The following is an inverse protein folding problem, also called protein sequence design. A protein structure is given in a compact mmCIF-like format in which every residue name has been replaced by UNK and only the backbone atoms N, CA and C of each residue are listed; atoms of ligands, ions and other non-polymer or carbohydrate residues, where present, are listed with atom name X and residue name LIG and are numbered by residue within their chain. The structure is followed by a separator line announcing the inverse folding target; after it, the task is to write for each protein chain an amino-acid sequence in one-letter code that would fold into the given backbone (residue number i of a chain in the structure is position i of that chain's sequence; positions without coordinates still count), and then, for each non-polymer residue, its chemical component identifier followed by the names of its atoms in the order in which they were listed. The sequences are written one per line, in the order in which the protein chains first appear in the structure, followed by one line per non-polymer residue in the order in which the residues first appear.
data_IF_731008377384
#
_entry.id   IF_731008377384
#
_cell.length_a   1.000
_cell.length_b   1.000
_cell.length_c   1.000
_cell.angle_alpha   90.00
_cell.angle_beta   90.00
_cell.angle_gamma   90.00
#
_symmetry.space_group_name_H-M   'P 1'
#
loop_
_entity.id
_entity.type
_entity.pdbx_description
1 polymer ?
#
# COMPACT_ATOMS: atom_id res chain seq x y z
N UNK A 1 3.63 -0.70 14.95
CA UNK A 1 3.48 -1.42 13.92
C UNK A 1 2.49 -0.94 12.94
N UNK A 2 3.11 -1.15 11.70
CA UNK A 2 2.15 -0.59 10.19
C UNK A 2 1.74 -1.74 9.72
N UNK A 3 0.70 -1.77 9.20
CA UNK A 3 0.63 -2.42 8.28
C UNK A 3 -0.55 -1.79 6.91
N UNK A 4 -0.39 -2.86 5.98
CA UNK A 4 -1.50 -2.12 4.75
C UNK A 4 -2.60 -3.36 5.08
N UNK A 5 -3.41 -3.01 4.53
CA UNK A 5 -4.85 -3.81 4.58
C UNK A 5 -6.02 -3.02 3.65
N UNK A 6 -5.95 -4.61 3.09
CA UNK A 6 -6.63 -4.67 1.34
C UNK A 6 -7.97 -5.28 1.90
N UNK A 7 -9.18 -4.64 1.61
CA UNK A 7 -10.87 -4.81 1.95
C UNK A 7 -11.11 -4.67 0.81
N UNK A 8 -12.43 -5.90 0.72
CA UNK A 8 -13.51 -5.96 0.08
C UNK A 8 -14.77 -5.09 0.63
N UNK A 9 -15.53 -3.97 -0.36
CA UNK A 9 -16.40 -3.28 0.55
C UNK A 9 -17.83 -4.33 -0.04
N UNK A 10 -19.22 -4.86 0.81
CA UNK A 10 -20.09 -5.49 0.51
C UNK A 10 -21.10 -4.83 -0.35
N UNK A 11 -21.83 -5.63 -0.98
CA UNK A 11 -23.13 -5.05 -2.44
C UNK A 11 -23.49 -4.01 -1.93
N UNK A 12 -24.30 -4.20 -1.09
CA UNK A 12 -25.12 -3.23 -0.15
C UNK A 12 -24.72 -2.01 0.55
N UNK A 13 -23.11 -1.93 0.81
CA UNK A 13 -22.59 -0.33 1.62
C UNK A 13 -21.91 0.17 0.27
N UNK A 14 -22.28 1.97 0.45
CA UNK A 14 -21.47 2.67 0.04
C UNK A 14 -20.22 3.03 0.05
N UNK A 15 -19.55 2.44 -1.87
CA UNK A 15 -17.99 2.38 -1.71
C UNK A 15 -17.36 4.09 -1.08
N UNK A 16 -18.50 5.36 -0.69
CA UNK A 16 -17.81 6.37 -0.68
C UNK A 16 -18.22 6.90 0.83
N UNK A 17 -19.07 5.83 1.22
CA UNK A 17 -19.84 5.95 2.81
C UNK A 17 -18.50 5.23 3.69
N UNK A 18 -18.18 4.22 3.13
CA UNK A 18 -16.75 3.01 3.68
C UNK A 18 -15.30 3.68 3.79
N UNK A 19 -15.27 4.37 2.71
CA UNK A 19 -14.41 5.28 2.51
C UNK A 19 -14.15 6.04 3.21
N UNK A 20 -14.89 6.96 3.54
CA UNK A 20 -15.15 8.10 5.02
C UNK A 20 -15.31 7.30 6.21
N UNK A 21 -15.99 6.52 6.38
CA UNK A 21 -15.67 5.91 7.89
C UNK A 21 -14.70 5.66 7.86
N UNK A 22 -14.14 5.10 7.25
CA UNK A 22 -12.67 4.21 7.89
C UNK A 22 -11.71 5.30 7.86
N UNK A 23 -11.57 6.68 6.91
CA UNK A 23 -10.71 7.80 7.05
C UNK A 23 -11.25 8.35 8.63
N UNK A 24 -11.85 8.16 9.38
CA UNK A 24 -12.62 8.60 10.51
C UNK A 24 -11.72 8.39 11.44
N UNK A 25 -11.28 6.67 11.34
CA UNK A 25 -10.17 6.23 12.59
C UNK A 25 -9.17 6.84 12.60
N UNK A 26 -9.04 7.26 13.68
CA UNK A 26 -7.10 8.25 14.41
C UNK A 26 -5.76 6.98 13.88
N UNK A 27 -6.31 6.02 13.60
CA UNK A 27 -5.23 5.06 13.39
C UNK A 27 -4.94 4.59 12.15
N UNK A 28 -6.24 4.95 11.14
CA UNK A 28 -5.94 5.15 9.25
C UNK A 28 -5.40 6.32 9.25
N UNK A 29 -4.02 6.08 8.62
CA UNK A 29 -2.64 7.30 8.23
C UNK A 29 -3.47 7.53 6.75
N UNK A 30 -4.11 6.52 6.27
CA UNK A 30 -4.68 7.02 4.65
C UNK A 30 -5.78 6.11 4.43
N UNK A 31 -6.17 6.26 3.31
CA UNK A 31 -7.32 4.92 2.68
C UNK A 31 -7.94 5.63 1.22
N UNK A 32 -7.93 4.61 0.07
CA UNK A 32 -8.60 4.89 -0.92
C UNK A 32 -8.97 3.80 -1.53
N UNK A 33 -10.13 3.82 -2.30
CA UNK A 33 -10.75 2.94 -3.56
C UNK A 33 -10.10 2.56 -4.50
N UNK A 34 -9.54 1.48 -4.55
CA UNK A 34 -9.00 0.94 -5.94
C UNK A 34 -9.37 0.08 -6.65
N UNK A 35 -8.33 0.05 -7.86
CA UNK A 35 -9.12 -0.66 -8.89
C UNK A 35 -8.61 -2.40 -8.65
N UNK A 36 -8.44 -3.23 -8.82
CA UNK A 36 -8.41 -4.81 -8.70
C UNK A 36 -9.21 -5.67 -7.58
N UNK A 37 -8.71 -6.82 -7.32
CA UNK A 37 -9.45 -7.54 -6.49
C UNK A 37 -10.09 -7.39 -4.95
N UNK A 38 -9.87 -6.21 -4.86
CA UNK A 38 -9.81 -5.44 -3.53
C UNK A 38 -10.56 -3.98 -4.21
N UNK A 39 -11.39 -3.57 -2.99
CA UNK A 39 -11.88 -2.58 -3.38
C UNK A 39 -11.41 -1.53 -2.83
N UNK A 40 -10.63 -1.25 -1.54
CA UNK A 40 -9.97 -0.62 -0.65
C UNK A 40 -8.97 -0.87 0.00
N UNK A 41 -8.26 0.01 0.08
CA UNK A 41 -6.93 -0.15 0.31
C UNK A 41 -6.13 0.94 2.00
N UNK A 42 -6.14 0.67 3.14
CA UNK A 42 -5.84 1.51 4.10
C UNK A 42 -4.55 1.15 4.65
N UNK A 43 -3.75 1.83 4.75
CA UNK A 43 -2.41 1.93 5.67
C UNK A 43 -2.91 2.52 7.20
N UNK A 44 -2.72 1.48 7.70
CA UNK A 44 -2.82 1.98 9.05
C UNK A 44 -1.47 1.63 10.19
N UNK A 45 -1.69 2.46 11.38
CA UNK A 45 -0.59 2.17 12.47
C UNK A 45 -1.04 1.43 13.76
N UNK A 46 -0.69 0.59 14.49
CA UNK A 46 -1.42 0.04 16.01
C UNK A 46 -0.51 -0.23 16.62
N UNK A 47 -0.19 -0.40 17.94
CA UNK A 47 0.83 -0.47 18.89
C UNK A 47 0.39 -1.87 19.04
N UNK A 48 -0.68 -2.66 19.04
CA UNK A 48 -0.71 -3.64 19.77
C UNK A 48 -1.78 -4.88 18.11
N UNK A 49 -1.55 -6.22 18.38
CA UNK A 49 -2.50 -6.81 17.52
C UNK A 49 -3.76 -7.17 18.25
N UNK A 50 -3.97 -6.81 19.22
CA UNK A 50 -5.22 -6.49 19.50
C UNK A 50 -5.80 -5.10 19.28
N UNK A 51 -5.25 -3.82 19.41
CA UNK A 51 -5.62 -2.48 18.40
C UNK A 51 -5.67 -3.21 16.96
N UNK A 52 -4.97 -3.75 16.08
CA UNK A 52 -4.81 -3.60 15.07
C UNK A 52 -5.99 -4.69 14.48
N UNK A 53 -6.97 -5.43 15.62
CA UNK A 53 -8.08 -5.92 15.30
C UNK A 53 -9.12 -4.93 15.85
N UNK A 54 -9.17 -3.85 16.40
CA UNK A 54 -10.18 -3.29 16.44
C UNK A 54 -10.35 -2.32 15.55
N UNK A 55 -9.10 -2.07 14.68
CA UNK A 55 -8.89 -1.03 13.01
C UNK A 55 -9.79 -2.00 12.69
N UNK A 56 -9.66 -3.40 12.26
CA UNK A 56 -10.35 -4.45 11.31
C UNK A 56 -11.75 -4.19 11.96
N UNK A 57 -12.46 -4.62 13.03
CA UNK A 57 -14.06 -4.44 13.19
C UNK A 57 -14.54 -2.89 13.01
N UNK A 58 -13.50 -1.84 12.83
CA UNK A 58 -14.22 -0.22 12.96
C UNK A 58 -14.78 -0.60 11.09
N UNK A 59 -13.44 -1.04 10.25
CA UNK A 59 -13.80 -1.85 9.04
C UNK A 59 -14.76 -1.88 8.63
N UNK A 60 -15.10 -3.30 9.19
CA UNK A 60 -16.16 -4.37 9.13
C UNK A 60 -17.38 -3.49 9.40
N UNK A 61 -17.49 -2.51 10.33
CA UNK A 61 -18.94 -1.57 11.01
C UNK A 61 -18.69 -0.62 9.52
N UNK A 62 -18.23 -0.21 8.90
CA UNK A 62 -18.34 0.54 7.71
C UNK A 62 -18.41 0.32 6.48
N UNK A 63 -18.60 -1.12 6.38
CA UNK A 63 -19.12 -2.52 5.25
C UNK A 63 -18.39 -2.89 4.51
N UNK A 64 -16.63 -3.23 5.11
CA UNK A 64 -15.68 -3.92 4.68
C UNK A 64 -16.09 -5.43 5.00
N UNK A 65 -16.17 -6.39 4.37
CA UNK A 65 -16.51 -7.82 4.30
C UNK A 65 -15.76 -8.39 4.53
N UNK A 66 -14.87 -8.70 3.90
CA UNK A 66 -13.41 -9.12 3.79
C UNK A 66 -11.88 -8.62 4.15
N UNK A 67 -10.97 -8.67 4.72
CA UNK A 67 -9.60 -8.32 4.66
C UNK A 67 -9.06 -8.99 4.25
N UNK A 68 -7.47 -8.04 4.00
CA UNK A 68 -6.21 -9.37 3.68
C UNK A 68 -5.35 -8.08 4.49
N UNK A 69 -4.64 -8.18 5.48
CA UNK A 69 -3.66 -7.62 6.43
C UNK A 69 -2.45 -8.14 6.21
N UNK A 70 -1.82 -6.33 5.54
CA UNK A 70 -0.24 -7.16 5.33
C UNK A 70 0.74 -6.35 6.12
N UNK A 71 1.12 -7.02 7.11
CA UNK A 71 1.96 -6.45 8.06
C UNK A 71 3.69 -6.13 7.78
N UNK A 72 3.78 -4.70 7.98
CA UNK A 72 5.18 -3.88 7.47
C UNK A 72 5.94 -4.86 8.64
N UNK A 73 7.60 -5.26 7.96
CA UNK A 73 8.26 -5.41 8.74
C UNK A 73 9.12 -4.15 8.55
N UNK A 74 9.00 -3.85 9.71
CA UNK A 74 10.14 -2.78 10.10
C UNK A 74 11.42 -2.72 10.19
N UNK A 75 11.92 -4.15 10.38
CA UNK A 75 13.50 -4.54 10.64
C UNK A 75 14.05 -4.74 9.07
N UNK A 76 12.92 -4.93 8.18
CA UNK A 76 13.53 -5.13 6.52
C UNK A 76 13.73 -3.88 6.23
N UNK A 77 12.78 -3.88 4.67
CA UNK A 77 13.05 -2.91 3.60
C UNK A 77 12.03 -1.68 4.29
N UNK A 78 11.95 -0.63 4.71
CA UNK A 78 11.15 0.08 4.92
C UNK A 78 11.82 1.41 5.00
N UNK A 79 10.93 2.50 4.09
CA UNK A 79 11.23 3.70 3.80
C UNK A 79 10.25 4.87 3.33
N UNK A 80 10.65 5.92 3.71
CA UNK A 80 9.13 6.80 3.58
C UNK A 80 10.10 7.97 2.68
N UNK A 81 9.94 8.96 1.58
CA UNK A 81 10.24 10.05 1.14
C UNK A 81 9.60 11.03 2.59
N UNK A 82 10.44 12.15 2.74
CA UNK A 82 9.53 13.12 3.51
C UNK A 82 8.07 13.78 2.56
N UNK A 83 7.67 13.73 3.61
CA UNK A 83 6.34 14.68 3.53
C UNK A 83 5.26 13.71 2.58
N UNK A 84 5.46 12.42 2.08
CA UNK A 84 4.61 11.24 1.74
C UNK A 84 3.22 11.13 1.98
N UNK A 85 3.10 11.37 3.50
CA UNK A 85 1.87 11.72 4.32
C UNK A 85 1.04 12.90 3.83
N UNK A 86 1.21 13.58 2.95
CA UNK A 86 0.32 14.87 2.92
C UNK A 86 0.39 14.36 1.49
N UNK A 87 1.04 13.41 0.72
CA UNK A 87 0.74 13.49 -0.94
C UNK A 87 0.17 12.41 -1.04
N UNK A 88 -0.67 12.57 -2.43
CA UNK A 88 -1.79 11.67 -2.86
C UNK A 88 -0.91 10.50 -3.86
N UNK A 89 -1.63 9.49 -3.58
CA UNK A 89 -0.85 8.04 -4.17
C UNK A 89 -1.70 7.64 -5.78
N UNK A 90 -1.23 7.48 -6.91
CA UNK A 90 -1.38 6.76 -7.91
C UNK A 90 -2.08 6.00 -8.02
N UNK A 91 -0.92 5.25 -6.85
CA UNK A 91 -1.31 3.28 -7.36
C UNK A 91 -0.18 2.84 -6.15
N UNK A 92 -0.70 1.27 -5.38
CA UNK A 92 -0.20 0.71 -4.63
C UNK A 92 0.50 -0.07 -5.84
N UNK A 93 1.91 -0.64 -5.97
CA UNK A 93 2.13 -1.80 -6.63
C UNK A 93 2.78 -3.05 -5.51
N UNK A 94 2.47 -3.71 -5.69
CA UNK A 94 2.55 -5.18 -4.46
C UNK A 94 3.39 -5.88 -5.52
N UNK A 95 4.38 -6.26 -4.68
CA UNK A 95 5.45 -7.35 -5.60
C UNK A 95 6.12 -8.76 -4.60
N UNK A 96 5.88 -9.40 -5.58
CA UNK A 96 6.50 -10.70 -4.90
C UNK A 96 7.87 -11.36 -5.55
N UNK A 97 8.85 -11.06 -4.88
CA UNK A 97 10.25 -10.87 -4.95
C UNK A 97 11.17 -12.27 -3.72
N UNK A 98 12.55 -12.77 -3.73
CA UNK A 98 13.09 -13.33 -2.83
C UNK A 98 13.10 -11.80 -2.02
N UNK A 99 12.90 -12.34 -0.56
CA UNK A 99 13.32 -11.56 0.49
C UNK A 99 14.66 -10.97 0.35
N UNK A 100 14.55 -9.41 0.10
CA UNK A 100 15.77 -8.40 -0.60
C UNK A 100 17.13 -8.97 1.06
N UNK A 101 18.14 -8.70 0.38
CA UNK A 101 19.30 -9.34 1.30
C UNK A 101 20.03 -8.07 1.91
N UNK A 102 19.72 -6.85 0.93
CA UNK A 102 20.25 -5.81 1.10
C UNK A 102 19.74 -4.95 1.40
N UNK A 103 18.40 -4.97 2.79
CA UNK A 103 17.69 -3.71 2.09
C UNK A 103 17.62 -2.38 2.57
N UNK A 104 18.72 -1.91 2.65
CA UNK A 104 19.21 -0.72 2.48
C UNK A 104 19.52 0.08 1.19
N UNK A 105 19.89 -1.19 0.33
CA UNK A 105 20.08 -0.68 -1.09
C UNK A 105 19.09 -0.85 -1.96
N UNK A 106 18.48 -1.67 -1.44
CA UNK A 106 17.02 -1.61 -1.97
C UNK A 106 16.08 -0.29 -2.00
N UNK A 107 16.27 0.21 -0.79
CA UNK A 107 16.30 1.85 -0.18
C UNK A 107 16.17 2.77 -1.27
N UNK A 108 17.81 2.93 -1.54
CA UNK A 108 18.46 3.80 -2.34
C UNK A 108 17.84 3.33 -3.59
N UNK A 109 17.58 2.09 -4.12
CA UNK A 109 17.18 2.09 -5.78
C UNK A 109 15.60 2.62 -5.55
N UNK A 110 14.76 2.38 -4.99
CA UNK A 110 13.60 2.46 -4.95
C UNK A 110 13.53 3.76 -4.74
N UNK A 111 13.73 4.83 -3.73
CA UNK A 111 14.17 6.24 -3.48
C UNK A 111 14.49 7.05 -4.80
N UNK A 112 15.50 6.38 -5.36
CA UNK A 112 15.78 6.91 -6.82
C UNK A 112 14.81 7.22 -7.73
N UNK A 113 13.96 6.81 -7.83
CA UNK A 113 12.59 6.73 -9.02
C UNK A 113 12.16 8.18 -7.82
N UNK A 114 12.14 9.19 -8.93
CA UNK A 114 10.90 10.27 -8.03
C UNK A 114 10.22 10.06 -7.93
N UNK A 115 8.56 9.49 -8.61
CA UNK A 115 7.68 9.06 -8.29
C UNK A 115 7.42 8.05 -7.07
N UNK A 116 8.85 7.35 -6.70
CA UNK A 116 7.88 6.56 -5.34
C UNK A 116 8.09 6.76 -4.22
N UNK A 117 7.19 7.13 -3.32
CA UNK A 117 6.82 7.97 -2.06
C UNK A 117 7.20 7.01 -0.85
N UNK A 118 6.77 5.74 -1.29
CA UNK A 118 6.86 4.48 0.06
C UNK A 118 7.48 3.52 -0.35
N UNK A 119 7.97 2.51 0.39
CA UNK A 119 8.37 1.18 -0.28
C UNK A 119 8.81 0.35 1.22
N UNK A 120 8.16 -1.07 1.46
CA UNK A 120 7.69 -1.36 2.84
C UNK A 120 7.71 -3.26 2.70
N UNK A 121 8.71 -3.72 2.90
CA UNK A 121 8.75 -5.18 3.30
C UNK A 121 7.62 -5.68 3.80
N UNK A 122 6.91 -6.33 3.57
CA UNK A 122 5.69 -7.17 3.93
C UNK A 122 5.72 -8.75 4.35
N UNK A 123 4.73 -9.07 5.71
CA UNK A 123 4.40 -10.09 6.04
C UNK A 123 3.35 -10.67 4.80
N UNK A 124 3.44 -11.24 4.66
CA UNK A 124 2.16 -12.06 4.08
C UNK A 124 2.20 -12.37 2.43
N UNK A 125 1.18 -12.53 1.42
CA UNK A 125 1.34 -12.99 0.07
C UNK A 125 2.20 -12.47 -0.99
N UNK A 126 2.78 -11.03 -0.90
CA UNK A 126 3.20 -10.32 -1.05
C UNK A 126 4.64 -9.93 -0.43
N UNK A 127 5.55 -9.21 -0.75
CA UNK A 127 6.77 -9.29 -0.45
C UNK A 127 7.17 -7.81 -0.17
N UNK A 128 6.76 -7.00 -0.83
CA UNK A 128 7.08 -6.01 -0.88
C UNK A 128 5.92 -5.11 -1.48
N UNK A 129 4.91 -3.95 -0.81
CA UNK A 129 4.50 -2.59 -1.41
C UNK A 129 5.65 -1.11 -1.81
N UNK A 130 4.94 -0.75 -2.84
CA UNK A 130 5.19 0.18 -2.98
C UNK A 130 4.16 1.39 -3.34
N UNK A 131 3.99 2.77 -2.81
CA UNK A 131 3.50 3.31 -3.10
C UNK A 131 3.76 4.65 -4.06
N UNK A 132 3.16 5.21 -5.52
CA UNK A 132 3.68 5.64 -6.08
C UNK A 132 2.96 6.72 -6.24
N UNK A 133 3.18 8.34 -6.63
CA UNK A 133 3.00 9.72 -6.36
C UNK A 133 1.65 9.72 -7.62
N UNK A 134 0.75 10.46 -6.98
CA UNK A 134 -0.46 10.96 -8.17
C UNK A 134 0.04 11.67 -9.76
N UNK A 135 1.57 12.09 -9.47
CA UNK A 135 2.19 12.51 -10.58
C UNK A 135 2.73 11.87 -11.87
N UNK A 136 2.74 10.52 -11.28
CA UNK A 136 2.93 9.64 -12.12
C UNK A 136 1.80 8.93 -13.42
N UNK A 137 0.59 9.33 -12.88
CA UNK A 137 -0.74 8.63 -13.55
C UNK A 137 -0.75 8.51 -15.10
N UNK A 138 -0.49 9.60 -15.04
CA UNK A 138 -0.88 9.39 -17.20
C UNK A 138 0.48 9.25 -17.82
N UNK A 139 1.38 8.82 -17.03
CA UNK A 139 2.41 8.12 -17.77
C UNK A 139 3.14 7.28 -16.83
N UNK A 140 2.69 6.47 -16.27
CA UNK A 140 2.50 5.67 -15.42
C UNK A 140 4.15 4.64 -15.94
N UNK A 141 3.37 3.89 -17.01
CA UNK A 141 5.17 3.36 -17.77
C UNK A 141 6.28 3.58 -17.42
N UNK A 142 6.36 4.80 -18.18
CA UNK A 142 7.25 5.62 -18.42
C UNK A 142 8.11 6.21 -16.77
N UNK A 143 7.12 6.57 -16.19
CA UNK A 143 7.44 7.24 -14.59
C UNK A 143 7.78 6.29 -13.75
N UNK A 144 7.43 5.50 -13.87
CA UNK A 144 7.52 4.16 -12.33
C UNK A 144 7.71 3.30 -13.12
N UNK A 145 7.14 2.34 -13.88
CA UNK A 145 7.02 0.61 -13.90
C UNK A 145 8.38 0.63 -14.93
N UNK A 146 8.81 1.02 -16.34
CA UNK A 146 9.85 1.39 -16.93
C UNK A 146 10.97 1.27 -16.13
N UNK A 147 10.96 2.25 -15.12
CA UNK A 147 12.76 2.44 -13.90
C UNK A 147 12.48 1.33 -13.10
N UNK A 148 10.91 0.59 -12.44
CA UNK A 148 11.54 -0.21 -11.69
C UNK A 148 11.74 -1.81 -12.38
N UNK A 149 11.45 -1.81 -13.41
CA UNK A 149 12.06 -3.34 -14.23
C UNK A 149 13.57 -2.87 -14.86
N UNK A 150 14.04 -1.77 -15.13
CA UNK A 150 15.31 -1.76 -14.84
C UNK A 150 16.38 -2.04 -13.18
N UNK A 151 15.72 -1.85 -12.32
CA UNK A 151 16.05 -1.83 -11.00
C UNK A 151 16.25 -3.70 -11.24
N UNK A 152 15.66 -4.09 -11.54
CA UNK A 152 15.09 -5.69 -11.19
C UNK A 152 15.72 -7.05 -12.36
N UNK A 153 16.95 -6.75 -12.44
CA UNK A 153 17.59 -7.83 -13.12
C UNK A 153 17.74 -8.81 -11.69
N UNK A 154 16.81 -8.57 -10.90
CA UNK A 154 17.71 -9.17 -9.39
C UNK A 154 15.65 -9.38 -8.95
N UNK A 155 15.37 -10.85 -9.37
CA UNK A 155 14.77 -11.84 -8.70
C UNK A 155 13.25 -11.57 -8.03
N UNK A 156 12.69 -10.29 -9.11
CA UNK A 156 11.13 -10.40 -8.80
C UNK A 156 10.56 -11.41 -9.68
N UNK A 157 9.36 -12.16 -9.26
CA UNK A 157 8.81 -13.01 -10.06
C UNK A 157 7.43 -12.64 -10.52
N UNK A 158 6.49 -11.61 -9.21
CA UNK A 158 5.50 -10.63 -9.79
C UNK A 158 5.36 -9.61 -9.37
N UNK A 159 4.42 -8.54 -10.25
CA UNK A 159 4.05 -7.75 -10.01
C UNK A 159 2.69 -7.37 -9.49
N UNK A 160 1.94 -6.64 -9.30
CA UNK A 160 0.51 -6.59 -8.84
C UNK A 160 0.11 -5.12 -8.39
N UNK A 161 -0.12 -4.19 -9.82
CA UNK A 161 -0.32 -2.92 -9.61
C UNK A 161 -1.71 -2.34 -9.19
N UNK A 162 -2.30 -1.46 -8.09
CA UNK A 162 -3.92 -1.34 -7.85
C UNK A 162 -3.80 -0.08 -7.99
N UNK A 163 -4.14 0.68 -8.84
CA UNK A 163 -4.56 2.38 -9.28
C UNK A 163 -5.50 2.59 -8.38
N UNK A 164 -4.96 4.05 -7.61
CA UNK A 164 -6.22 4.27 -6.99
C UNK A 164 -7.33 5.07 -7.39
N UNK A 165 -8.55 5.52 -6.92
CA UNK A 165 -9.57 5.31 -7.92
C UNK A 165 -9.44 6.83 -7.60
N UNK A 166 -9.61 8.29 -8.81
CA UNK A 166 -9.45 9.38 -8.47
C UNK A 166 -11.45 10.16 -8.50
N UNK A 167 -11.02 10.59 -7.22
CA UNK A 167 -12.43 10.83 -6.73
C UNK A 167 -12.69 12.63 -6.29
#
# INVERSE_FOLDING_TARGET
MKAFVLGTVGTRSSLLDTLSGVRGDKNVEESYLIWGPYDIISKVRADSLPQLNSILDVMREHGVVDTNTLIVNEGGLSVEREGCGGRRKSAYVFIKMRRPSAPKLWEKYLMSIEDVLEAHELFGMWDVVVSVAEEAREDFFNRFFKKLWLLTEVNMTSTHTMFTVKE
#
